data_IF_562454815885
#
_entry.id   IF_562454815885
#
_cell.length_a   1.000
_cell.length_b   1.000
_cell.length_c   1.000
_cell.angle_alpha   90.00
_cell.angle_beta   90.00
_cell.angle_gamma   90.00
#
_symmetry.space_group_name_H-M   'P 1'
#
loop_
_entity.id
_entity.type
_entity.pdbx_description
1 polymer ?
#
# COMPACT_ATOMS: atom_id res chain seq x y z
N UNK A 1 11.53 -9.40 -15.37
CA UNK A 1 10.19 -9.90 -14.73
C UNK A 1 10.72 -10.18 -13.37
N UNK A 2 9.85 -9.26 -12.35
CA UNK A 2 10.31 -9.28 -11.02
C UNK A 2 8.93 -10.09 -10.89
N UNK A 3 8.81 -10.77 -9.68
CA UNK A 3 8.31 -11.78 -9.55
C UNK A 3 6.60 -11.03 -8.92
N UNK A 4 5.56 -11.82 -8.77
CA UNK A 4 4.59 -11.26 -9.00
C UNK A 4 4.22 -10.92 -7.38
N UNK A 5 5.34 -11.82 -6.15
CA UNK A 5 5.61 -11.85 -4.67
C UNK A 5 6.11 -10.94 -4.57
N UNK A 6 6.90 -10.37 -5.09
CA UNK A 6 8.31 -9.05 -4.94
C UNK A 6 6.88 -8.15 -5.20
N UNK A 7 6.31 -8.44 -5.76
CA UNK A 7 5.22 -6.74 -5.81
C UNK A 7 4.23 -6.18 -5.24
N UNK A 8 3.86 -7.37 -4.09
CA UNK A 8 3.10 -7.21 -2.74
C UNK A 8 4.34 -7.26 -1.55
N UNK A 9 4.97 -7.74 -1.50
CA UNK A 9 6.16 -7.39 -0.18
C UNK A 9 6.48 -5.81 -0.59
N UNK A 10 6.86 -5.73 -1.46
CA UNK A 10 7.49 -4.09 -2.20
C UNK A 10 5.97 -3.11 -1.75
N UNK A 11 5.20 -3.71 -1.99
CA UNK A 11 3.90 -2.65 -1.64
C UNK A 11 3.80 -2.29 0.08
N UNK A 12 3.73 -3.91 0.17
CA UNK A 12 3.46 -3.44 1.92
C UNK A 12 5.29 -2.76 2.54
N UNK A 13 5.92 -2.89 2.14
CA UNK A 13 7.13 -1.98 2.74
C UNK A 13 7.20 -0.60 2.50
N UNK A 14 6.30 -0.23 1.38
CA UNK A 14 6.05 1.26 1.28
C UNK A 14 4.72 1.95 2.33
N UNK A 15 3.81 0.95 2.23
CA UNK A 15 3.17 1.11 3.34
C UNK A 15 3.65 1.06 4.81
N UNK A 16 4.19 0.56 5.12
CA UNK A 16 5.32 0.28 6.42
C UNK A 16 5.95 1.97 7.11
N UNK A 17 6.89 1.83 5.88
CA UNK A 17 7.78 3.10 5.80
C UNK A 17 6.93 4.35 5.66
N UNK A 18 5.71 4.79 5.00
CA UNK A 18 5.19 5.41 5.07
C UNK A 18 4.65 5.76 6.07
N UNK A 19 4.07 4.94 6.75
CA UNK A 19 3.34 5.03 8.12
C UNK A 19 4.38 5.23 9.29
N UNK A 20 5.71 4.61 9.19
CA UNK A 20 7.13 5.56 10.17
C UNK A 20 7.14 6.50 9.81
N UNK A 21 6.89 7.48 8.91
CA UNK A 21 6.87 8.79 8.37
C UNK A 21 7.77 9.43 7.45
N UNK A 22 8.25 8.18 6.81
CA UNK A 22 9.17 8.29 5.17
C UNK A 22 8.27 8.82 3.88
N UNK A 23 8.60 9.93 2.72
CA UNK A 23 7.96 9.94 1.93
C UNK A 23 7.77 8.78 1.03
N UNK A 24 6.57 8.41 0.46
CA UNK A 24 6.42 7.11 -0.95
C UNK A 24 7.14 7.37 -1.63
N UNK A 25 7.59 8.54 -2.32
CA UNK A 25 8.27 8.92 -3.89
C UNK A 25 9.77 8.12 -3.13
N UNK A 26 10.31 8.73 -2.15
CA UNK A 26 12.19 8.34 -1.09
C UNK A 26 12.07 6.62 -0.82
N UNK A 27 10.74 6.03 -0.85
CA UNK A 27 10.71 4.49 -0.60
C UNK A 27 10.77 3.92 -1.91
N UNK A 28 9.81 4.01 -2.94
CA UNK A 28 10.05 3.96 -4.25
C UNK A 28 11.20 3.86 -4.76
N UNK A 29 11.82 4.80 -4.59
CA UNK A 29 13.42 5.27 -5.46
C UNK A 29 14.34 4.80 -4.26
N UNK A 30 14.62 3.76 -2.77
CA UNK A 30 14.80 3.39 -2.38
C UNK A 30 14.70 1.60 -2.51
N UNK A 31 13.63 1.54 -3.20
CA UNK A 31 13.46 -0.11 -3.31
C UNK A 31 14.05 -0.14 -4.86
N UNK A 32 14.28 0.55 -5.25
CA UNK A 32 14.67 0.54 -7.24
C UNK A 32 13.67 0.49 -7.78
N UNK A 33 12.31 0.62 -7.55
CA UNK A 33 11.26 0.17 -8.35
C UNK A 33 10.82 1.01 -9.17
N UNK A 34 11.15 1.01 -10.91
CA UNK A 34 10.56 1.87 -11.59
C UNK A 34 9.26 2.15 -11.55
N UNK A 35 8.78 3.80 -11.51
CA UNK A 35 7.68 4.28 -11.16
C UNK A 35 6.69 4.07 -12.02
N UNK A 36 6.84 3.68 -13.30
CA UNK A 36 5.96 3.04 -14.10
C UNK A 36 5.11 1.33 -13.80
N UNK A 37 5.94 1.09 -13.16
CA UNK A 37 5.90 -0.48 -12.15
C UNK A 37 5.28 -0.17 -11.16
N UNK A 38 5.76 0.55 -10.24
CA UNK A 38 4.65 0.81 -9.31
C UNK A 38 2.87 1.21 -9.13
N UNK A 39 3.76 2.65 -10.61
CA UNK A 39 2.17 3.03 -10.34
C UNK A 39 0.98 1.86 -11.04
N UNK A 40 1.59 0.72 -11.77
CA UNK A 40 0.79 -0.44 -12.05
C UNK A 40 0.41 -1.47 -11.16
N UNK A 41 1.46 -1.49 -10.50
CA UNK A 41 1.29 -2.17 -9.39
C UNK A 41 -0.38 -1.73 -8.24
N UNK A 42 0.06 -0.36 -7.93
CA UNK A 42 -1.04 0.63 -7.01
C UNK A 42 -2.52 0.12 -7.59
N UNK A 43 -2.47 0.48 -9.05
CA UNK A 43 -3.56 0.18 -10.24
C UNK A 43 -4.01 -1.25 -9.59
N UNK A 44 -3.73 -2.29 -9.92
CA UNK A 44 -3.45 -3.52 -9.73
C UNK A 44 -4.15 -3.96 -8.34
N UNK A 45 -3.31 -3.46 -7.26
CA UNK A 45 -3.27 -3.87 -6.17
C UNK A 45 -5.11 -2.94 -5.32
N UNK A 46 -5.71 -1.70 -6.57
CA UNK A 46 -6.69 -0.89 -6.04
C UNK A 46 -7.75 -2.01 -6.56
N UNK A 47 -7.80 -2.30 -7.84
CA UNK A 47 -8.88 -3.56 -8.25
C UNK A 47 -8.51 -4.51 -7.66
N UNK A 48 -8.10 -4.79 -6.75
CA UNK A 48 -8.15 -6.23 -6.28
C UNK A 48 -8.57 -5.58 -4.38
N UNK A 49 -8.59 -4.84 -3.85
CA UNK A 49 -9.01 -4.16 -3.06
C UNK A 49 -10.07 -3.65 -3.02
N UNK A 50 -10.78 -3.29 -4.67
CA UNK A 50 -12.22 -2.95 -4.57
C UNK A 50 -12.69 -4.39 -4.85
N UNK A 51 -12.52 -5.17 -5.01
CA UNK A 51 -12.79 -6.75 -4.86
C UNK A 51 -13.47 -7.44 -3.50
N UNK A 52 -12.19 -6.81 -2.47
CA UNK A 52 -12.52 -7.14 -1.30
C UNK A 52 -13.30 -6.14 0.01
N UNK A 53 -13.57 -4.94 -1.00
CA UNK A 53 -14.33 -3.81 -0.35
C UNK A 53 -15.83 -3.70 0.08
N UNK A 54 -16.29 -5.23 0.01
CA UNK A 54 -16.91 -5.12 0.80
C UNK A 54 -17.17 -5.43 2.29
N UNK A 55 -16.44 -5.16 2.74
CA UNK A 55 -15.64 -4.80 4.41
C UNK A 55 -15.71 -3.47 4.55
N UNK A 56 -16.59 -2.83 5.05
CA UNK A 56 -17.40 -2.02 5.99
C UNK A 56 -15.84 -1.19 6.40
N UNK A 57 -15.68 0.23 6.30
CA UNK A 57 -14.96 1.03 7.00
C UNK A 57 -14.70 0.78 8.21
N UNK A 58 -13.58 -0.11 8.97
CA UNK A 58 -13.09 0.50 10.26
C UNK A 58 -13.61 2.29 10.73
N UNK A 59 -14.70 2.00 11.36
CA UNK A 59 -14.71 3.34 12.20
C UNK A 59 -13.73 3.32 13.07
N UNK A 60 -12.52 4.05 13.77
CA UNK A 60 -12.58 4.04 15.03
C UNK A 60 -13.36 4.90 15.85
N UNK A 61 -13.82 3.89 16.05
CA UNK A 61 -15.19 4.68 17.24
C UNK A 61 -14.10 4.92 19.04
N UNK A 62 -13.76 6.05 18.97
CA UNK A 62 -13.59 6.28 20.17
C UNK A 62 -14.26 5.92 21.47
N UNK A 63 -14.10 4.96 22.58
CA UNK A 63 -15.37 5.05 23.26
C UNK A 63 -15.81 6.04 24.10
N UNK A 64 -16.89 6.28 24.33
CA UNK A 64 -17.49 7.30 25.36
C UNK A 64 -16.66 7.23 26.46
N UNK A 65 -15.95 7.83 27.16
CA UNK A 65 -15.70 7.89 28.79
C UNK A 65 -16.92 8.27 29.09
N UNK A 66 -17.62 7.76 30.16
CA UNK A 66 -18.67 7.98 30.90
C UNK A 66 -17.15 9.13 32.42
#
# INVERSE_FOLDING_TARGET
MTKPWDCRMALELVGEAVNAGASERKTCEVLEIDERTARRWKKQRKADNEKSDVKRPLVHVCPPTD
#
